data_IF_418481424863
#
_entry.id   IF_418481424863
#
_cell.length_a   1.000
_cell.length_b   1.000
_cell.length_c   1.000
_cell.angle_alpha   90.00
_cell.angle_beta   90.00
_cell.angle_gamma   90.00
#
_symmetry.space_group_name_H-M   'P 1'
#
loop_
_entity.id
_entity.type
_entity.pdbx_description
1 polymer ?
#
# COMPACT_ATOMS: atom_id res chain seq x y z
N UNK A 1 -5.50 -15.09 7.05
CA UNK A 1 -5.56 -13.70 7.47
C UNK A 1 -3.97 -13.70 7.89
N UNK A 2 -3.58 -12.66 6.81
CA UNK A 2 -1.72 -12.79 6.74
C UNK A 2 -1.77 -11.84 8.33
N UNK A 3 -1.53 -12.77 9.03
CA UNK A 3 -0.33 -12.09 10.37
C UNK A 3 1.14 -11.61 10.39
N UNK A 4 1.63 -9.95 9.14
CA UNK A 4 2.39 -8.91 9.19
C UNK A 4 1.96 -8.25 9.55
N UNK A 5 1.43 -7.06 10.16
CA UNK A 5 2.12 -5.98 10.14
C UNK A 5 3.40 -5.54 9.77
N UNK A 6 3.37 -4.40 8.94
CA UNK A 6 5.37 -4.25 8.58
C UNK A 6 5.63 -4.28 9.92
N UNK A 7 5.26 -3.91 11.10
CA UNK A 7 6.16 -4.29 12.45
C UNK A 7 7.20 -5.00 12.37
N UNK A 8 6.56 -6.26 12.33
CA UNK A 8 6.91 -7.76 12.34
C UNK A 8 8.06 -8.78 11.11
N UNK A 9 7.79 -7.55 10.17
CA UNK A 9 8.94 -7.90 8.85
C UNK A 9 10.02 -7.61 9.26
N UNK A 10 10.52 -6.88 9.96
CA UNK A 10 11.83 -6.04 10.25
C UNK A 10 12.57 -7.34 11.38
N UNK A 11 11.93 -7.25 12.70
CA UNK A 11 13.03 -8.23 13.16
C UNK A 11 13.06 -9.56 13.07
N UNK A 12 11.94 -9.99 12.28
CA UNK A 12 11.81 -11.59 11.99
C UNK A 12 12.51 -11.95 10.70
N UNK A 13 12.68 -10.71 10.19
CA UNK A 13 14.52 -10.76 8.85
C UNK A 13 15.90 -11.01 9.38
N UNK A 14 15.53 -9.83 10.26
CA UNK A 14 17.36 -10.12 11.24
C UNK A 14 17.57 -11.37 12.19
N UNK A 15 16.71 -11.79 12.76
CA UNK A 15 16.80 -13.36 13.40
C UNK A 15 16.99 -13.85 12.09
N UNK A 16 16.43 -14.19 11.42
CA UNK A 16 16.67 -15.00 9.85
C UNK A 16 18.10 -14.97 9.15
N UNK A 17 18.81 -13.65 9.13
CA UNK A 17 19.80 -13.20 8.99
C UNK A 17 20.93 -13.55 10.01
N UNK A 18 20.52 -13.90 10.46
CA UNK A 18 21.61 -14.59 11.99
C UNK A 18 21.50 -15.66 11.77
N UNK A 19 20.68 -16.36 11.33
CA UNK A 19 20.24 -17.88 11.45
C UNK A 19 19.38 -18.45 12.55
N UNK A 20 19.10 -17.50 13.18
CA UNK A 20 18.03 -17.72 13.99
C UNK A 20 16.56 -18.42 13.68
N UNK A 21 16.19 -19.72 13.78
CA UNK A 21 14.74 -19.66 13.30
C UNK A 21 13.49 -19.71 14.27
N UNK A 22 13.16 -18.24 13.94
CA UNK A 22 11.77 -17.73 14.19
C UNK A 22 10.75 -18.34 14.00
N UNK A 23 9.71 -18.28 14.66
CA UNK A 23 8.33 -18.46 14.11
C UNK A 23 7.35 -17.68 14.45
N UNK A 24 6.68 -16.57 13.76
CA UNK A 24 5.22 -16.50 13.35
C UNK A 24 4.17 -16.59 13.59
N UNK A 25 3.44 -16.44 15.01
CA UNK A 25 2.22 -16.78 15.06
C UNK A 25 1.38 -16.34 14.75
N UNK A 26 0.33 -16.84 14.15
CA UNK A 26 -1.02 -15.75 13.99
C UNK A 26 -2.04 -15.29 15.29
N UNK A 27 -1.89 -14.18 15.33
CA UNK A 27 -2.46 -13.68 16.60
C UNK A 27 -3.74 -14.21 17.02
N UNK A 28 -4.30 -14.37 16.12
CA UNK A 28 -6.06 -15.44 16.66
C UNK A 28 -5.73 -16.56 16.87
N UNK A 29 -5.17 -17.40 17.02
CA UNK A 29 -4.73 -18.55 17.76
C UNK A 29 -4.33 -18.07 19.21
N UNK A 30 -3.48 -17.14 18.80
CA UNK A 30 -2.84 -16.78 20.57
C UNK A 30 -3.97 -16.12 21.32
N UNK A 31 -5.03 -15.36 21.16
CA UNK A 31 -5.95 -14.57 21.58
C UNK A 31 -6.90 -15.55 22.66
N UNK A 32 -6.72 -16.60 21.70
CA UNK A 32 -7.39 -17.65 22.96
C UNK A 32 -7.00 -18.35 24.04
N UNK A 33 -5.74 -18.28 24.25
CA UNK A 33 -4.95 -18.10 25.49
C UNK A 33 -4.82 -17.10 26.35
N UNK A 34 -5.61 -17.11 27.38
CA UNK A 34 -5.15 -16.70 28.88
C UNK A 34 -4.05 -15.50 28.44
N UNK A 35 -4.44 -14.17 28.29
CA UNK A 35 -2.75 -13.19 28.58
C UNK A 35 -2.58 -12.87 29.71
N UNK A 36 -1.31 -12.93 30.01
CA UNK A 36 -1.03 -12.04 31.14
C UNK A 36 -0.25 -10.58 31.12
N UNK A 37 -0.48 -10.28 32.39
CA UNK A 37 0.01 -8.77 32.16
C UNK A 37 1.19 -7.75 32.10
N UNK A 38 2.01 -8.65 31.86
CA UNK A 38 3.54 -8.20 31.36
C UNK A 38 4.24 -8.79 29.82
N UNK A 39 4.56 -8.09 29.16
CA UNK A 39 5.83 -8.48 28.14
C UNK A 39 6.27 -9.58 28.00
N UNK A 40 6.74 -9.76 29.29
CA UNK A 40 8.01 -11.11 29.84
C UNK A 40 7.16 -12.10 30.54
N UNK A 41 6.17 -11.88 30.86
CA UNK A 41 5.24 -13.01 31.05
C UNK A 41 4.54 -13.99 30.22
N UNK A 42 4.18 -12.89 29.24
CA UNK A 42 3.79 -13.21 28.24
C UNK A 42 4.03 -14.17 26.85
N UNK A 43 6.01 -13.70 27.28
CA UNK A 43 6.35 -13.90 25.74
C UNK A 43 7.05 -15.56 26.13
N UNK A 44 7.13 -15.75 27.78
CA UNK A 44 7.73 -16.53 28.66
C UNK A 44 6.78 -17.98 28.73
N UNK A 45 5.23 -17.54 28.02
CA UNK A 45 4.09 -18.65 28.22
C UNK A 45 4.13 -18.85 26.90
N UNK A 46 4.34 -17.92 25.72
CA UNK A 46 4.52 -18.32 24.53
C UNK A 46 5.27 -19.10 23.73
N UNK A 47 6.67 -18.97 24.74
CA UNK A 47 7.48 -19.70 24.36
C UNK A 47 7.05 -21.44 24.79
N UNK A 48 6.59 -21.46 26.39
CA UNK A 48 6.05 -22.76 26.79
C UNK A 48 5.02 -23.31 26.12
N UNK A 49 3.93 -23.04 25.37
CA UNK A 49 2.95 -23.03 24.70
C UNK A 49 3.63 -23.77 23.33
N UNK A 50 4.94 -23.25 22.74
CA UNK A 50 5.09 -23.31 21.60
C UNK A 50 6.43 -24.59 21.57
N UNK A 51 6.69 -25.04 23.17
CA UNK A 51 7.78 -26.45 22.84
C UNK A 51 6.93 -27.59 23.61
N UNK A 52 5.53 -27.15 24.10
CA UNK A 52 4.14 -28.49 24.34
C UNK A 52 3.22 -28.62 23.25
N UNK A 53 4.11 -27.91 21.85
CA UNK A 53 3.37 -28.31 20.69
C UNK A 53 2.50 -27.93 20.19
N UNK A 54 1.90 -26.89 21.20
CA UNK A 54 0.04 -26.24 21.45
C UNK A 54 0.11 -24.72 20.46
N UNK A 55 1.58 -24.35 19.91
CA UNK A 55 1.43 -23.00 18.81
C UNK A 55 2.01 -24.20 17.26
N UNK A 56 1.51 -23.16 15.88
CA UNK A 56 1.54 -23.51 15.27
C UNK A 56 2.45 -22.40 13.91
N UNK A 57 3.77 -22.27 13.73
CA UNK A 57 4.11 -21.18 13.35
C UNK A 57 3.46 -21.02 11.56
N UNK A 58 3.22 -19.45 11.19
CA UNK A 58 2.51 -19.37 10.27
C UNK A 58 3.29 -19.60 8.89
N UNK A 59 3.14 -19.85 7.66
CA UNK A 59 4.04 -19.86 6.45
C UNK A 59 4.71 -18.43 6.25
N UNK A 60 5.79 -18.58 6.24
CA UNK A 60 6.86 -16.91 5.67
C UNK A 60 7.01 -17.24 4.72
N UNK A 61 7.02 -16.58 3.61
CA UNK A 61 7.52 -16.66 2.18
C UNK A 61 9.01 -16.71 2.11
N UNK A 62 9.85 -16.94 1.42
CA UNK A 62 11.23 -17.06 0.89
C UNK A 62 11.41 -15.66 1.52
N UNK A 63 12.68 -14.93 1.47
CA UNK A 63 12.95 -14.00 1.33
C UNK A 63 13.00 -13.28 0.01
N UNK A 64 13.11 -14.04 -1.15
CA UNK A 64 13.23 -13.24 -2.52
C UNK A 64 11.83 -12.80 -2.79
N UNK A 65 10.78 -13.66 -2.25
CA UNK A 65 9.08 -13.31 -2.41
C UNK A 65 8.43 -12.50 -1.59
N UNK A 66 9.04 -12.51 -0.18
CA UNK A 66 8.81 -11.14 0.49
C UNK A 66 9.02 -9.72 -0.23
N UNK A 67 10.49 -9.51 -1.12
CA UNK A 67 10.98 -8.50 -1.98
C UNK A 67 10.20 -8.08 -2.49
N UNK A 68 9.62 -9.42 -3.47
CA UNK A 68 8.68 -9.10 -4.72
C UNK A 68 7.49 -8.72 -4.32
N UNK A 69 6.85 -9.22 -3.33
CA UNK A 69 5.82 -8.71 -3.04
C UNK A 69 5.27 -7.24 -2.49
N UNK A 70 6.67 -6.96 -1.75
CA UNK A 70 6.73 -5.34 -1.14
C UNK A 70 6.33 -4.40 -2.44
N UNK A 71 7.55 -4.52 -3.60
CA UNK A 71 7.29 -4.26 -4.54
C UNK A 71 6.30 -3.51 -5.68
N UNK A 72 5.79 -5.16 -5.39
CA UNK A 72 4.42 -5.52 -5.99
C UNK A 72 3.42 -4.51 -5.46
N UNK A 73 2.93 -4.67 -4.02
CA UNK A 73 2.44 -4.03 -2.89
C UNK A 73 2.75 -2.21 -3.12
N UNK A 74 3.93 -2.02 -3.69
CA UNK A 74 3.93 -0.39 -3.24
C UNK A 74 3.73 0.22 -4.86
N UNK A 75 4.15 -0.43 -5.75
CA UNK A 75 3.37 -0.23 -7.09
C UNK A 75 1.73 -0.10 -7.17
N UNK A 76 0.88 -0.96 -6.46
CA UNK A 76 -0.62 -0.78 -6.53
C UNK A 76 -0.86 -0.13 -5.28
N UNK A 77 0.31 0.38 -4.47
CA UNK A 77 -0.49 1.86 -3.94
C UNK A 77 0.13 3.41 -4.45
N UNK A 78 0.99 3.29 -5.38
CA UNK A 78 1.07 4.31 -6.56
C UNK A 78 -0.14 4.69 -7.37
N UNK A 79 -0.51 3.79 -7.84
CA UNK A 79 -1.41 3.38 -9.02
C UNK A 79 -2.80 3.83 -8.65
N UNK A 80 -2.87 3.41 -7.53
CA UNK A 80 -4.23 4.19 -6.37
C UNK A 80 -4.02 5.57 -5.63
N UNK A 81 -2.74 6.28 -5.58
CA UNK A 81 -2.71 7.33 -4.99
C UNK A 81 -2.73 8.16 -6.62
N UNK A 82 -1.98 7.81 -7.82
CA UNK A 82 -2.22 8.23 -9.36
C UNK A 82 -3.71 8.83 -9.85
N UNK A 83 -4.39 7.52 -9.62
CA UNK A 83 -5.77 7.15 -9.95
C UNK A 83 -6.69 8.60 -9.03
N UNK A 84 -6.15 8.37 -7.56
CA UNK A 84 -7.01 9.69 -6.69
C UNK A 84 -6.62 10.62 -6.69
N UNK A 85 -5.34 11.39 -7.41
CA UNK A 85 -4.90 12.59 -7.71
C UNK A 85 -5.43 12.66 -9.38
N UNK A 86 -5.88 11.80 -10.08
CA UNK A 86 -6.40 12.34 -11.13
C UNK A 86 -7.72 12.45 -11.56
N UNK A 87 -8.71 12.06 -10.27
CA UNK A 87 -10.01 11.70 -9.77
C UNK A 87 -10.03 13.25 -9.49
N UNK A 88 -8.96 13.74 -8.34
CA UNK A 88 -8.96 15.28 -8.16
C UNK A 88 -8.97 16.34 -9.07
N UNK A 89 -8.19 16.29 -9.64
CA UNK A 89 -8.01 17.38 -10.90
C UNK A 89 -9.19 17.52 -11.61
N UNK A 90 -9.80 16.05 -12.20
CA UNK A 90 -10.85 16.01 -12.82
C UNK A 90 -12.73 16.53 -11.53
N UNK A 91 -12.70 16.87 -10.64
CA UNK A 91 -13.13 17.51 -9.77
C UNK A 91 -12.99 19.37 -9.69
N UNK A 92 -11.76 19.67 -9.52
CA UNK A 92 -11.37 20.67 -9.40
C UNK A 92 -11.30 21.46 -10.81
N UNK A 93 -11.80 20.97 -11.86
CA UNK A 93 -11.76 21.56 -13.47
C UNK A 93 -13.36 21.57 -13.24
N UNK A 94 -14.63 20.45 -12.58
CA UNK A 94 -16.04 20.61 -13.19
C UNK A 94 -16.24 21.98 -11.71
N UNK A 95 -15.64 21.88 -10.60
CA UNK A 95 -15.89 22.81 -9.73
C UNK A 95 -15.81 24.20 -10.52
N UNK A 96 -14.89 24.37 -11.25
CA UNK A 96 -14.98 25.79 -12.13
C UNK A 96 -15.24 25.81 -13.24
N UNK A 97 -16.20 25.27 -13.31
CA UNK A 97 -17.03 24.74 -14.84
C UNK A 97 -16.62 24.51 -15.82
N UNK A 98 -15.43 23.58 -15.35
CA UNK A 98 -14.45 23.55 -17.00
C UNK A 98 -14.62 21.77 -17.03
N UNK A 99 -16.01 21.50 -18.38
CA UNK A 99 -16.03 20.19 -18.58
C UNK A 99 -15.17 19.12 -19.19
N UNK A 100 -13.58 19.22 -19.12
CA UNK A 100 -12.83 18.89 -19.61
C UNK A 100 -13.19 17.37 -20.91
N UNK A 101 -13.65 16.45 -19.32
CA UNK A 101 -14.23 14.94 -20.34
C UNK A 101 -15.03 15.53 -21.56
N UNK A 102 -15.81 16.19 -21.94
CA UNK A 102 -16.50 16.41 -23.21
C UNK A 102 -15.47 16.85 -24.66
N UNK A 103 -14.21 17.35 -24.04
CA UNK A 103 -13.54 17.87 -25.05
C UNK A 103 -12.04 16.59 -25.54
N UNK A 104 -11.78 15.62 -24.54
CA UNK A 104 -10.75 14.97 -25.16
C UNK A 104 -11.36 13.40 -24.16
N UNK A 105 -10.84 12.64 -25.28
CA UNK A 105 -10.62 10.94 -24.60
C UNK A 105 -10.50 10.49 -23.21
N UNK A 106 -9.14 11.19 -23.41
CA UNK A 106 -8.04 10.99 -21.75
C UNK A 106 -7.93 12.23 -21.21
N UNK A 107 -8.40 12.79 -19.94
CA UNK A 107 -8.26 13.95 -19.39
C UNK A 107 -6.81 14.06 -18.39
N UNK A 108 -6.21 12.54 -18.85
CA UNK A 108 -4.44 12.69 -18.30
C UNK A 108 -3.32 12.48 -19.86
N UNK A 109 -3.93 12.47 -21.02
CA UNK A 109 -3.62 12.61 -21.95
C UNK A 109 -2.50 13.85 -22.25
N UNK A 110 -2.03 13.69 -23.25
CA UNK A 110 -1.07 14.77 -23.56
C UNK A 110 -1.67 15.84 -24.36
N UNK A 111 -3.03 16.22 -24.97
CA UNK A 111 -3.67 17.12 -25.36
C UNK A 111 -3.97 17.44 -24.23
N UNK A 112 -4.95 16.93 -23.09
CA UNK A 112 -5.47 17.58 -22.14
C UNK A 112 -4.59 18.38 -21.01
N UNK A 113 -3.79 17.59 -20.92
CA UNK A 113 -2.22 18.49 -20.30
C UNK A 113 -1.89 19.98 -20.92
N UNK A 114 -1.71 19.78 -22.32
CA UNK A 114 -1.91 20.87 -22.84
C UNK A 114 -2.61 21.98 -22.49
N UNK A 115 -3.82 21.89 -22.76
CA UNK A 115 -5.10 22.67 -22.66
C UNK A 115 -5.01 23.28 -21.20
N UNK A 116 -4.81 21.88 -19.90
CA UNK A 116 -4.81 22.23 -18.72
C UNK A 116 -3.80 23.65 -18.37
N UNK A 117 -2.07 23.46 -19.21
CA UNK A 117 -1.82 24.46 -19.04
C UNK A 117 -1.84 25.50 -19.60
N UNK A 118 -2.84 25.76 -20.86
CA UNK A 118 -3.11 27.15 -21.48
C UNK A 118 -4.11 27.74 -20.55
N UNK A 119 -4.78 26.99 -20.12
CA UNK A 119 -6.07 27.38 -18.86
C UNK A 119 -4.82 27.91 -18.02
N UNK A 120 -4.09 27.57 -17.12
CA UNK A 120 -3.35 28.23 -16.34
C UNK A 120 -2.45 29.42 -16.92
N UNK A 121 -2.24 29.62 -17.95
CA UNK A 121 -1.25 30.68 -18.67
C UNK A 121 -2.80 31.95 -19.07
N UNK A 122 -3.92 31.69 -19.06
CA UNK A 122 -4.98 32.74 -19.05
C UNK A 122 -4.93 32.63 -20.81
N UNK A 123 -4.68 31.85 -21.79
CA UNK A 123 -4.87 31.68 -23.54
C UNK A 123 -6.30 31.99 -23.70
N UNK A 124 -6.78 32.45 -24.31
CA UNK A 124 -8.08 32.38 -24.80
C UNK A 124 -8.42 30.98 -25.54
N UNK A 125 -9.81 31.07 -25.20
CA UNK A 125 -10.32 29.28 -25.67
C UNK A 125 -10.05 28.71 -26.94
N UNK A 126 -10.04 29.83 -27.89
CA UNK A 126 -9.36 29.35 -29.51
C UNK A 126 -8.21 28.55 -29.69
N UNK A 127 -7.13 29.23 -28.76
CA UNK A 127 -5.78 29.01 -29.13
C UNK A 127 -6.08 27.38 -27.82
N UNK A 128 -6.77 27.13 -26.53
CA UNK A 128 -7.04 26.01 -26.05
C UNK A 128 -7.23 24.95 -26.82
N UNK A 129 -8.46 25.28 -27.45
CA UNK A 129 -9.13 24.45 -28.33
C UNK A 129 -8.34 23.80 -29.39
N UNK A 130 -7.61 24.38 -30.17
CA UNK A 130 -6.63 24.22 -30.84
C UNK A 130 -5.36 23.06 -31.07
N UNK A 131 -5.19 23.18 -29.26
CA UNK A 131 -4.00 22.49 -28.33
C UNK A 131 -5.41 20.79 -28.36
N UNK A 132 -6.09 20.57 -28.73
CA UNK A 132 -7.06 19.17 -28.77
C UNK A 132 -6.23 17.97 -29.28
N UNK A 133 -5.39 18.36 -30.52
CA UNK A 133 -5.18 17.28 -31.39
C UNK A 133 -5.84 16.23 -32.12
#
# INVERSE_FOLDING_TARGET
MESAGVVLESPFAELEAVGIVAWVVNARHVKAVPGRKTDMADAQWLATLARAGLLRGSFIPRVEFRQLHLVAWQRQKLVGMLSAEKNRLHKVLVDAGIRINVLVSDVHGQSARAMIKAFMAGLPMGEILDRKG
#
